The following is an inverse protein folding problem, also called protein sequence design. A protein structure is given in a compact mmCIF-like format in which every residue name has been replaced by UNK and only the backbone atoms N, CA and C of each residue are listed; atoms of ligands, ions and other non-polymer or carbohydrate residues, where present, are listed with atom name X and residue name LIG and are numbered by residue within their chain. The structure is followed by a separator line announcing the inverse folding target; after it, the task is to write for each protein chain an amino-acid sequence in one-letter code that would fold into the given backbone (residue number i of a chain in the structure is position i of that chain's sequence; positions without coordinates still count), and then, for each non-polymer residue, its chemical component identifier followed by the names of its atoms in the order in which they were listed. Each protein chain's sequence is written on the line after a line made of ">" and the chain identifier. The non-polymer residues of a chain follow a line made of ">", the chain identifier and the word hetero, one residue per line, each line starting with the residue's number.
data_IF_349146982684
#
_entry.id   IF_349146982684
#
_cell.length_a   1.000
_cell.length_b   1.000
_cell.length_c   1.000
_cell.angle_alpha   90.00
_cell.angle_beta   90.00
_cell.angle_gamma   90.00
#
_symmetry.space_group_name_H-M   'P 1'
#
loop_
_entity.id
_entity.type
_entity.pdbx_description
1 polymer ?
#
# COMPACT_ATOMS: atom_id res chain seq x y z
N UNK A 1 -1.82 15.73 1.19
CA UNK A 1 -1.92 14.68 0.91
C UNK A 1 -1.40 13.81 0.01
N UNK A 2 -2.06 13.85 -1.25
CA UNK A 2 -1.75 12.87 -2.11
C UNK A 2 -0.07 12.59 -2.32
N UNK A 3 0.24 13.65 -1.92
CA UNK A 3 2.51 13.60 -2.32
C UNK A 3 2.50 13.09 -1.05
N UNK A 4 2.04 12.86 0.50
CA UNK A 4 2.24 11.98 1.67
C UNK A 4 1.76 10.67 1.75
N UNK A 5 1.05 10.60 1.00
CA UNK A 5 0.82 9.23 0.93
C UNK A 5 1.46 8.24 -0.36
N UNK A 6 2.02 9.15 -1.40
CA UNK A 6 3.07 8.09 -2.44
C UNK A 6 4.51 8.46 -1.33
N UNK A 7 4.38 9.18 -0.73
CA UNK A 7 6.11 9.20 -0.22
C UNK A 7 6.01 7.85 0.84
N UNK A 8 4.91 8.02 1.41
CA UNK A 8 4.66 6.57 2.53
C UNK A 8 4.77 5.46 2.00
N UNK A 9 4.36 5.22 0.88
CA UNK A 9 4.27 4.23 -0.45
C UNK A 9 5.63 4.10 -0.68
N UNK A 10 6.50 4.88 -1.26
CA UNK A 10 7.80 4.44 -1.39
C UNK A 10 8.93 4.46 -0.39
N UNK A 11 8.92 4.68 0.68
CA UNK A 11 9.20 4.42 2.18
C UNK A 11 8.85 2.50 2.30
N UNK A 12 7.70 2.37 2.15
CA UNK A 12 7.17 0.86 2.62
C UNK A 12 7.63 -0.22 1.12
N UNK A 13 8.19 0.39 0.02
CA UNK A 13 8.65 -1.05 -0.91
C UNK A 13 9.68 -1.70 -0.21
N UNK A 14 9.88 -1.19 0.42
CA UNK A 14 11.71 -2.00 1.28
C UNK A 14 11.64 -2.50 2.23
N UNK A 15 10.25 -3.70 2.57
CA UNK A 15 10.12 -4.79 3.18
C UNK A 15 9.48 -4.36 4.43
N UNK A 16 8.92 -3.16 4.44
CA UNK A 16 7.78 -2.74 5.75
C UNK A 16 6.58 -3.52 5.19
N UNK A 17 6.09 -3.85 6.40
CA UNK A 17 4.67 -4.31 6.38
C UNK A 17 3.25 -3.57 6.49
N UNK A 18 2.42 -3.40 6.02
CA UNK A 18 1.45 -1.99 5.53
C UNK A 18 -0.03 -2.87 6.23
N UNK A 19 -0.28 -2.28 6.85
CA UNK A 19 -2.17 -2.25 6.56
C UNK A 19 -3.14 -1.23 6.24
N UNK A 20 -3.89 -1.47 5.53
CA UNK A 20 -4.72 -0.64 4.22
C UNK A 20 -5.99 -0.75 4.54
N UNK A 21 -6.77 0.38 4.75
CA UNK A 21 -7.90 0.64 4.52
C UNK A 21 -8.79 1.24 3.16
N UNK A 22 -9.43 0.69 2.34
CA UNK A 22 -9.93 1.03 0.70
C UNK A 22 -11.30 1.20 1.71
N UNK A 23 -11.81 2.43 0.58
CA UNK A 23 -13.13 3.26 0.54
C UNK A 23 -13.98 1.94 0.30
N UNK A 24 -14.41 0.89 -0.40
CA UNK A 24 -15.19 -0.23 0.07
C UNK A 24 -15.18 -1.18 1.50
N UNK A 25 -14.54 -0.41 2.05
CA UNK A 25 -14.62 -1.31 4.00
C UNK A 25 -13.48 -2.06 3.84
N UNK A 26 -13.19 -2.56 2.59
CA UNK A 26 -11.65 -3.95 2.86
C UNK A 26 -10.57 -3.61 3.56
N UNK A 27 -9.79 -4.23 4.30
CA UNK A 27 -8.81 -4.05 4.70
C UNK A 27 -7.79 -5.05 4.44
N UNK A 28 -6.47 -4.72 4.05
CA UNK A 28 -5.86 -5.36 3.85
C UNK A 28 -4.01 -5.15 4.21
N UNK A 29 -3.50 -6.74 4.45
CA UNK A 29 -2.47 -6.52 5.36
C UNK A 29 -1.42 -7.47 4.60
N UNK A 30 -0.18 -6.68 4.41
CA UNK A 30 0.86 -7.22 3.43
C UNK A 30 2.01 -6.51 3.23
N UNK A 31 2.46 -6.67 1.80
CA UNK A 31 3.94 -5.84 1.78
C UNK A 31 3.23 -4.92 0.33
N UNK A 32 4.12 -3.85 0.51
CA UNK A 32 3.91 -3.04 -1.14
C UNK A 32 4.82 -3.83 -1.47
N UNK A 33 4.51 -4.42 -2.72
CA UNK A 33 5.28 -4.83 -3.98
C UNK A 33 5.67 -3.62 -5.05
N UNK A 34 4.62 -2.55 -5.41
CA UNK A 34 4.98 -1.63 -6.55
C UNK A 34 4.28 -0.68 -6.31
N UNK A 35 5.06 0.55 -6.49
CA UNK A 35 3.71 1.38 -7.44
C UNK A 35 3.77 1.82 -8.95
N UNK A 36 2.70 1.71 -9.44
CA UNK A 36 2.33 2.15 -10.81
C UNK A 36 2.18 3.64 -10.60
N UNK A 37 2.87 4.57 -11.27
CA UNK A 37 2.65 5.98 -11.51
C UNK A 37 1.78 6.18 -12.60
N UNK A 38 1.97 5.59 -13.39
CA UNK A 38 0.89 5.30 -14.86
C UNK A 38 -0.35 5.29 -14.93
N UNK A 39 -0.67 4.34 -13.80
CA UNK A 39 -1.54 4.01 -13.48
C UNK A 39 -2.09 4.43 -12.10
N UNK A 40 -1.35 5.15 -11.39
CA UNK A 40 -2.19 5.80 -10.05
C UNK A 40 -2.72 4.23 -9.35
N UNK A 41 -1.77 3.52 -8.87
CA UNK A 41 -1.91 2.23 -8.35
C UNK A 41 -1.03 1.54 -7.88
N UNK A 42 -1.23 0.82 -6.85
CA UNK A 42 -0.11 -0.10 -5.89
C UNK A 42 -0.86 -1.16 -6.28
N UNK A 43 0.51 -2.31 -6.45
CA UNK A 43 0.70 -4.01 -6.39
C UNK A 43 1.12 -4.24 -4.74
N UNK A 44 0.22 -4.72 -3.90
CA UNK A 44 0.53 -5.13 -2.93
C UNK A 44 0.66 -7.04 -2.76
N UNK A 45 1.58 -7.79 -1.64
CA UNK A 45 1.71 -8.72 -2.05
C UNK A 45 1.05 -8.86 -0.38
N UNK A 46 -0.01 -10.04 -0.60
CA UNK A 46 -1.01 -10.50 1.04
C UNK A 46 -0.85 -11.89 0.36
N UNK A 47 -0.22 -13.23 1.46
CA UNK A 47 -0.63 -14.34 1.02
C UNK A 47 0.27 -15.12 0.14
N UNK A 48 1.08 -14.35 -0.83
CA UNK A 48 1.49 -14.64 -2.06
C UNK A 48 0.79 -14.47 -2.88
N UNK A 49 -0.38 -13.70 -2.50
CA UNK A 49 -0.99 -13.07 -4.22
C UNK A 49 -0.99 -11.59 -3.76
N UNK A 50 -0.87 -11.59 -5.62
CA UNK A 50 -0.72 -10.09 -5.75
C UNK A 50 -1.91 -9.70 -6.06
N UNK A 51 -2.41 -8.46 -5.25
CA UNK A 51 -3.71 -7.36 -5.93
C UNK A 51 -3.08 -5.89 -5.71
N UNK A 52 -4.32 -5.64 -7.18
CA UNK A 52 -3.63 -4.19 -7.45
C UNK A 52 -4.74 -3.28 -7.00
N UNK A 53 -4.66 -2.27 -6.19
CA UNK A 53 -5.49 -1.23 -5.43
C UNK A 53 -5.25 0.02 -6.04
N UNK A 54 -6.20 0.51 -6.99
CA UNK A 54 -5.78 1.73 -6.85
C UNK A 54 -5.87 3.10 -5.86
N UNK A 55 -5.00 4.15 -6.38
CA UNK A 55 -4.75 4.94 -5.20
C UNK A 55 -6.12 5.96 -4.45
N UNK A 56 -7.05 6.58 -5.29
CA UNK A 56 -8.13 6.79 -4.94
C UNK A 56 -9.09 5.59 -4.01
N UNK A 57 -8.87 4.49 -4.04
CA UNK A 57 -9.56 3.52 -3.24
C UNK A 57 -8.81 3.23 -1.90
N UNK A 58 -7.71 4.03 -1.67
CA UNK A 58 -7.08 3.96 -0.24
C UNK A 58 -7.37 5.45 0.40
N UNK A 59 -8.38 4.47 1.35
CA UNK A 59 -8.86 5.49 2.67
C UNK A 59 -7.92 6.06 3.69
N UNK A 60 -7.10 4.87 4.01
CA UNK A 60 -6.60 5.24 5.28
C UNK A 60 -4.83 3.89 4.66
N UNK A 61 -3.23 4.19 4.47
CA UNK A 61 -2.61 2.98 4.95
C UNK A 61 -1.99 3.66 6.40
N UNK A 62 -1.37 2.28 6.98
CA UNK A 62 -0.30 2.61 7.99
C UNK A 62 0.79 2.25 7.53
N UNK A 63 2.23 1.91 7.65
CA UNK A 63 3.43 1.25 7.44
C UNK A 63 3.56 1.28 8.72
N UNK A 64 3.71 -0.76 8.41
CA UNK A 64 4.05 -1.26 10.08
C UNK A 64 5.99 -1.36 9.75
N UNK A 65 6.83 -0.71 9.73
CA UNK A 65 8.09 -0.90 9.86
C UNK A 65 8.35 -1.66 10.72
N UNK A 66 9.21 -2.73 10.41
CA UNK A 66 9.72 -4.14 11.47
C UNK A 66 11.10 -3.60 12.05
N UNK A 67 10.87 -3.14 13.04
CA UNK A 67 11.57 -2.53 14.11
C UNK A 67 12.51 -3.48 13.93
N UNK A 68 14.01 -3.29 13.81
CA UNK A 68 15.44 -3.90 14.21
C UNK A 68 15.51 -4.12 15.88
#
# INVERSE_FOLDING_TARGET
>A
MQNQLINDIYHAIDHNQMVMLTSNQKTYKGYINRYDRERQAIFIEQDKIIIMIELDEIKRLKIISQRG
#
